data_IF_725838305285
#
_entry.id   IF_725838305285
#
_cell.length_a   1.000
_cell.length_b   1.000
_cell.length_c   1.000
_cell.angle_alpha   90.00
_cell.angle_beta   90.00
_cell.angle_gamma   90.00
#
_symmetry.space_group_name_H-M   'P 1'
#
loop_
_entity.id
_entity.type
_entity.pdbx_description
1 polymer ?
#
# COMPACT_ATOMS: atom_id res chain seq x y z
N UNK A 1 21.40 42.65 20.85
CA UNK A 1 21.17 42.12 19.11
C UNK A 1 21.92 40.32 18.13
N UNK A 2 22.25 39.33 19.67
CA UNK A 2 22.47 37.93 19.28
C UNK A 2 21.21 37.11 19.70
N UNK A 3 20.69 37.38 20.27
CA UNK A 3 19.79 36.55 20.27
C UNK A 3 18.49 35.81 19.66
N UNK A 4 18.36 36.84 18.67
CA UNK A 4 17.33 36.82 17.77
C UNK A 4 17.47 35.88 16.29
N UNK A 5 18.75 35.72 16.07
CA UNK A 5 19.37 35.19 14.88
C UNK A 5 18.96 33.76 15.23
N UNK A 6 19.18 33.32 16.16
CA UNK A 6 19.21 31.69 16.39
C UNK A 6 17.87 30.67 16.47
N UNK A 7 16.39 31.82 16.19
CA UNK A 7 15.34 31.14 16.33
C UNK A 7 14.43 31.46 14.59
N UNK A 8 15.49 32.13 14.05
CA UNK A 8 15.05 32.03 12.40
C UNK A 8 15.52 30.80 11.27
N UNK A 9 16.05 29.89 12.39
CA UNK A 9 17.13 28.75 11.09
C UNK A 9 16.68 27.81 11.89
N UNK A 10 15.58 27.40 13.13
CA UNK A 10 15.03 26.11 13.68
C UNK A 10 13.49 25.97 13.13
N UNK A 11 12.91 26.26 12.29
CA UNK A 11 11.53 26.34 11.92
C UNK A 11 11.91 25.68 10.23
N UNK A 12 12.52 25.09 9.76
CA UNK A 12 12.94 24.26 8.60
C UNK A 12 13.13 23.10 8.84
N UNK A 13 12.96 22.60 9.93
CA UNK A 13 13.28 21.10 9.95
C UNK A 13 12.28 20.19 10.11
N UNK A 14 10.85 20.91 10.36
CA UNK A 14 9.43 20.15 10.13
C UNK A 14 8.68 19.74 9.21
N UNK A 15 9.16 20.15 8.17
CA UNK A 15 8.59 19.54 6.84
C UNK A 15 9.42 18.18 6.22
N UNK A 16 8.39 17.44 6.88
CA UNK A 16 8.67 15.93 6.31
C UNK A 16 7.26 16.00 5.35
N UNK A 17 8.22 16.40 4.05
CA UNK A 17 7.44 16.20 2.97
C UNK A 17 7.79 14.04 2.70
N UNK A 18 6.56 14.11 2.65
CA UNK A 18 6.46 12.86 2.44
C UNK A 18 6.32 12.24 0.72
N UNK A 19 7.17 12.12 0.58
CA UNK A 19 8.08 12.08 -1.03
C UNK A 19 7.34 10.99 -1.41
N UNK A 20 6.66 11.69 -3.04
CA UNK A 20 5.91 11.07 -3.45
C UNK A 20 6.66 10.47 -4.73
N UNK A 21 6.73 9.29 -5.06
CA UNK A 21 7.20 8.42 -6.00
C UNK A 21 6.04 8.32 -7.22
N UNK A 22 6.85 8.58 -8.16
CA UNK A 22 5.80 8.76 -10.05
C UNK A 22 6.82 7.27 -10.15
N UNK A 23 5.83 6.86 -10.81
CA UNK A 23 6.61 5.42 -11.80
C UNK A 23 5.72 5.17 -13.18
N UNK A 24 6.50 5.08 -14.14
CA UNK A 24 5.58 4.00 -15.54
C UNK A 24 6.05 3.01 -15.88
N UNK A 25 5.26 1.96 -15.72
CA UNK A 25 5.46 0.52 -15.57
C UNK A 25 4.53 -0.13 -16.46
N UNK A 26 4.47 -1.51 -17.21
CA UNK A 26 3.93 -2.29 -17.58
C UNK A 26 3.47 -3.16 -16.80
N UNK A 27 1.63 -3.26 -16.33
CA UNK A 27 1.10 -4.11 -15.94
C UNK A 27 1.38 -5.41 -16.30
N UNK A 28 1.88 -6.55 -15.83
CA UNK A 28 1.73 -7.86 -16.75
C UNK A 28 1.20 -8.99 -15.97
N UNK A 29 1.00 -9.00 -14.43
CA UNK A 29 0.27 -10.17 -14.14
C UNK A 29 -0.28 -10.03 -12.48
N UNK A 30 -0.66 -10.84 -11.54
CA UNK A 30 -1.15 -10.99 -10.54
C UNK A 30 -1.10 -12.33 -9.47
N UNK A 31 -0.64 -12.51 -8.65
CA UNK A 31 -0.86 -13.88 -8.14
C UNK A 31 -1.37 -13.53 -6.42
N UNK A 32 -2.16 -14.61 -5.84
CA UNK A 32 -2.36 -14.95 -4.64
C UNK A 32 -1.40 -15.02 -3.79
N UNK A 33 -1.24 -14.63 -2.69
CA UNK A 33 0.14 -15.81 -1.80
C UNK A 33 -0.80 -15.71 -0.45
N UNK A 34 -0.27 -16.45 0.45
CA UNK A 34 -0.38 -16.79 2.03
C UNK A 34 -0.04 -15.54 2.73
N UNK A 35 -0.97 -14.96 3.60
CA UNK A 35 0.20 -14.17 4.57
C UNK A 35 0.39 -14.89 5.74
N UNK A 36 0.75 -13.94 6.93
CA UNK A 36 0.90 -14.43 8.20
C UNK A 36 -0.64 -14.48 9.15
N UNK A 37 -1.81 -13.90 8.28
CA UNK A 37 -3.16 -14.20 9.01
C UNK A 37 -3.64 -14.65 7.95
N UNK A 38 -4.39 -15.39 8.50
CA UNK A 38 -5.44 -16.73 7.63
C UNK A 38 -6.69 -15.67 6.78
N UNK A 39 -7.05 -14.60 7.79
CA UNK A 39 -7.77 -13.73 6.94
C UNK A 39 -7.73 -12.95 6.06
N UNK A 40 -6.39 -12.98 5.46
CA UNK A 40 -6.11 -11.79 4.47
C UNK A 40 -5.31 -12.85 3.62
N UNK A 41 -4.87 -12.36 1.98
CA UNK A 41 -4.38 -12.92 1.44
C UNK A 41 -3.47 -12.12 0.52
N UNK A 42 -2.49 -11.76 0.37
CA UNK A 42 -1.34 -11.30 -0.34
C UNK A 42 -1.61 -11.33 -2.16
N UNK A 43 -2.52 -10.17 -2.75
CA UNK A 43 -2.78 -10.54 -3.70
C UNK A 43 -0.83 -9.53 -4.87
N UNK A 44 -0.31 -10.09 -4.59
CA UNK A 44 1.33 -9.75 -5.32
C UNK A 44 0.56 -8.95 -6.52
N UNK A 45 0.79 -7.88 -7.03
CA UNK A 45 0.72 -7.44 -8.65
C UNK A 45 2.29 -7.32 -9.18
N UNK A 46 2.70 -7.80 -10.28
CA UNK A 46 3.58 -7.80 -10.98
C UNK A 46 3.71 -6.61 -12.12
N UNK A 47 5.00 -6.24 -12.28
CA UNK A 47 5.08 -4.84 -13.42
C UNK A 47 6.24 -4.93 -13.71
N UNK A 48 6.76 -4.38 -14.89
CA UNK A 48 7.87 -4.72 -15.66
C UNK A 48 8.21 -3.23 -15.74
N UNK A 49 9.25 -2.69 -15.98
CA UNK A 49 9.96 -1.34 -16.27
C UNK A 49 11.48 -1.78 -16.78
N UNK A 50 11.76 -2.09 -18.49
CA UNK A 50 12.78 -2.08 -18.96
C UNK A 50 13.04 -3.49 -18.85
N UNK A 51 13.92 -4.16 -18.63
CA UNK A 51 14.22 -5.21 -17.57
C UNK A 51 14.61 -5.91 -15.96
N UNK A 52 14.00 -4.68 -15.47
CA UNK A 52 13.39 -4.64 -13.85
C UNK A 52 12.00 -5.26 -13.61
N UNK A 53 11.70 -6.05 -12.41
CA UNK A 53 10.20 -6.29 -12.04
C UNK A 53 10.39 -5.62 -10.55
N UNK A 54 9.18 -4.88 -10.52
CA UNK A 54 8.47 -4.16 -9.13
C UNK A 54 7.13 -5.50 -9.00
N UNK A 55 7.42 -5.67 -7.93
CA UNK A 55 6.15 -6.02 -6.87
C UNK A 55 5.93 -5.60 -6.04
N UNK A 56 4.71 -5.44 -6.21
CA UNK A 56 3.74 -4.62 -5.02
C UNK A 56 2.58 -5.24 -4.78
N UNK A 57 2.38 -5.28 -3.11
CA UNK A 57 1.57 -6.18 -2.84
C UNK A 57 0.21 -5.36 -2.26
N UNK A 58 -0.82 -6.17 -1.96
CA UNK A 58 -1.70 -5.51 -1.75
C UNK A 58 -2.43 -6.48 -0.95
N UNK A 59 -2.91 -5.86 0.54
CA UNK A 59 -3.39 -6.63 1.43
C UNK A 59 -4.99 -6.80 1.30
N UNK A 60 -5.82 -8.09 0.83
CA UNK A 60 -7.16 -8.29 0.72
C UNK A 60 -7.06 -9.17 1.19
N UNK A 61 -9.02 -9.02 2.28
CA UNK A 61 -9.36 -9.45 3.44
C UNK A 61 -10.00 -11.01 2.46
N UNK A 62 -9.67 -12.02 3.15
CA UNK A 62 -10.49 -13.45 2.62
C UNK A 62 -11.11 -14.35 4.10
N UNK A 63 -12.16 -14.59 3.56
CA UNK A 63 -13.26 -15.39 4.41
C UNK A 63 -13.18 -16.53 4.31
N UNK A 64 -12.61 -17.07 5.02
CA UNK A 64 -12.31 -18.46 5.50
C UNK A 64 -13.40 -19.69 5.45
N UNK A 65 -14.47 -18.68 6.10
CA UNK A 65 -15.66 -19.58 5.50
C UNK A 65 -16.65 -20.04 4.32
N UNK A 66 -16.20 -19.87 3.47
CA UNK A 66 -16.52 -20.16 1.97
C UNK A 66 -15.21 -19.74 0.86
N UNK A 67 -14.06 -19.78 1.55
CA UNK A 67 -12.80 -19.43 1.08
C UNK A 67 -12.32 -18.27 -0.18
N UNK A 68 -13.64 -17.43 0.14
CA UNK A 68 -13.89 -15.72 -0.76
C UNK A 68 -12.80 -14.98 -0.38
N UNK A 69 -12.10 -14.19 -1.84
CA UNK A 69 -11.32 -13.20 -1.67
C UNK A 69 -12.20 -12.15 -1.96
N UNK A 70 -11.91 -11.15 -0.87
CA UNK A 70 -12.88 -9.87 -0.92
C UNK A 70 -12.05 -8.55 -1.73
N UNK A 71 -11.90 -9.00 -3.17
CA UNK A 71 -11.08 -7.87 -3.82
C UNK A 71 -11.74 -7.13 -4.27
N UNK A 72 -11.92 -5.46 -4.15
CA UNK A 72 -12.59 -4.67 -5.06
C UNK A 72 -11.66 -4.00 -5.81
N UNK A 73 -10.96 -4.52 -5.93
CA UNK A 73 -9.37 -3.19 -6.72
C UNK A 73 -8.91 -2.18 -5.99
N UNK A 74 -8.57 -1.26 -7.06
CA UNK A 74 -7.28 -0.09 -6.19
C UNK A 74 -8.47 1.03 -6.75
N UNK A 75 -8.69 1.69 -5.32
CA UNK A 75 -9.52 3.01 -5.39
C UNK A 75 -11.29 2.18 -6.00
N UNK A 76 -11.68 0.99 -5.27
CA UNK A 76 -12.79 1.03 -5.22
C UNK A 76 -13.42 0.64 -6.58
N UNK A 77 -12.86 -0.22 -7.20
CA UNK A 77 -13.31 -0.84 -8.54
C UNK A 77 -12.20 -0.79 -9.80
N UNK A 78 -10.97 -0.13 -9.72
CA UNK A 78 -10.28 -0.34 -10.52
C UNK A 78 -9.10 -1.83 -10.65
N UNK A 79 -9.61 -2.89 -11.53
CA UNK A 79 -9.03 -3.82 -11.32
C UNK A 79 -8.42 -3.78 -13.03
N UNK A 80 -6.59 -3.53 -12.73
CA UNK A 80 -5.67 -3.43 -13.46
C UNK A 80 -5.76 -4.97 -14.81
N UNK A 81 -5.57 -4.22 -16.02
CA UNK A 81 -5.37 -5.02 -17.24
C UNK A 81 -4.21 -5.14 -17.10
N UNK A 82 -3.90 -6.70 -17.39
CA UNK A 82 -2.52 -7.23 -18.20
C UNK A 82 -2.52 -6.12 -19.44
N UNK A 83 -0.81 -6.00 -19.93
CA UNK A 83 0.05 -5.87 -20.56
C UNK A 83 -0.71 -4.14 -21.12
N UNK A 84 -0.86 -3.59 -19.96
CA UNK A 84 -1.80 -1.94 -20.11
C UNK A 84 -0.18 -1.11 -19.14
N UNK A 85 0.63 0.00 -19.57
CA UNK A 85 1.12 1.00 -19.41
C UNK A 85 0.41 1.76 -18.13
N UNK A 86 0.53 1.29 -16.75
CA UNK A 86 0.16 2.06 -16.21
C UNK A 86 1.49 3.54 -14.98
N UNK A 87 0.97 4.44 -15.21
CA UNK A 87 1.32 5.58 -14.24
C UNK A 87 0.97 5.91 -12.57
N UNK A 88 1.94 5.20 -11.97
CA UNK A 88 1.63 5.24 -10.98
C UNK A 88 1.88 6.06 -10.22
N UNK A 89 1.42 7.33 -8.87
CA UNK A 89 2.13 8.08 -8.11
C UNK A 89 1.87 7.00 -6.77
N UNK A 90 3.03 6.87 -5.97
CA UNK A 90 2.86 6.56 -4.68
C UNK A 90 3.30 7.47 -3.41
N UNK A 91 2.62 7.49 -2.37
CA UNK A 91 3.10 8.36 -1.41
C UNK A 91 3.67 7.39 -0.09
N UNK A 92 5.11 7.07 0.47
CA UNK A 92 5.37 6.92 1.63
C UNK A 92 3.94 7.13 2.95
N UNK A 93 3.85 6.48 3.31
CA UNK A 93 3.15 6.37 4.76
C UNK A 93 2.94 5.27 5.62
N UNK A 94 2.91 6.28 7.31
CA UNK A 94 3.33 5.16 8.30
C UNK A 94 2.29 4.87 8.52
N UNK A 95 2.24 3.56 9.71
CA UNK A 95 0.78 2.31 10.10
C UNK A 95 0.03 2.80 10.29
N UNK A 96 0.31 4.24 10.99
CA UNK A 96 -0.85 5.23 12.11
C UNK A 96 -1.36 5.97 11.16
N UNK A 97 -1.17 6.53 9.67
CA UNK A 97 -2.16 6.92 8.52
C UNK A 97 -3.10 6.19 8.20
N UNK A 98 -3.01 5.03 8.28
CA UNK A 98 -4.27 4.33 7.86
C UNK A 98 -5.41 4.50 9.18
N UNK A 99 -6.59 4.48 8.76
CA UNK A 99 -7.50 4.89 9.42
C UNK A 99 -7.44 3.58 11.09
N UNK A 100 -7.92 3.30 11.77
CA UNK A 100 -7.80 2.53 12.68
C UNK A 100 -9.11 1.69 12.64
N UNK A 101 -10.43 2.33 12.41
CA UNK A 101 -11.67 1.90 11.96
C UNK A 101 -11.43 1.09 10.80
N UNK A 102 -10.45 0.90 9.85
CA UNK A 102 -10.24 0.10 9.25
C UNK A 102 -9.50 -1.52 9.44
N UNK A 103 -9.00 -1.65 10.50
CA UNK A 103 -8.91 -2.51 11.07
C UNK A 103 -7.57 -3.16 10.03
N UNK A 104 -7.13 -2.73 9.20
CA UNK A 104 -6.06 -3.35 8.46
C UNK A 104 -5.06 -4.25 8.61
N UNK A 105 -4.63 -5.47 7.77
CA UNK A 105 -3.29 -6.14 7.82
C UNK A 105 -2.29 -5.31 8.63
N UNK A 106 -2.18 -4.56 8.10
CA UNK A 106 -0.62 -2.96 8.83
C UNK A 106 -0.87 -2.83 9.84
N UNK A 107 -2.34 -2.73 10.21
CA UNK A 107 -2.27 -2.24 11.64
C UNK A 107 -2.47 -3.46 12.60
N UNK A 108 -2.27 -4.79 12.39
CA UNK A 108 -2.99 -5.88 12.84
C UNK A 108 -2.05 -6.76 12.76
N UNK A 109 -0.79 -6.76 12.26
CA UNK A 109 -0.01 -8.36 12.27
C UNK A 109 1.31 -7.29 11.25
N UNK A 110 1.73 -6.36 12.10
CA UNK A 110 3.07 -5.42 11.44
C UNK A 110 3.75 -5.07 12.84
N UNK A 111 4.95 -5.22 12.89
CA UNK A 111 5.87 -3.92 13.66
C UNK A 111 6.23 -3.03 13.17
N UNK A 112 6.54 -1.56 13.43
CA UNK A 112 7.04 -0.68 12.21
C UNK A 112 8.35 -0.46 13.13
N UNK A 113 9.50 -0.30 12.43
CA UNK A 113 10.35 0.31 12.46
C UNK A 113 10.50 1.85 12.69
N UNK A 114 11.64 2.06 13.76
CA UNK A 114 11.84 2.62 14.37
C UNK A 114 12.24 4.33 14.21
N UNK A 115 12.87 4.07 12.84
CA UNK A 115 13.89 5.00 12.37
C UNK A 115 12.98 5.33 11.12
N UNK A 116 12.41 4.88 10.18
CA UNK A 116 11.27 4.85 9.27
C UNK A 116 10.06 4.31 9.24
N UNK A 117 8.77 4.79 9.80
CA UNK A 117 7.53 4.82 10.24
C UNK A 117 7.15 3.86 9.01
N UNK A 118 7.44 4.14 8.05
CA UNK A 118 6.84 3.70 6.76
C UNK A 118 7.49 2.13 6.81
N UNK A 119 8.63 1.60 7.06
CA UNK A 119 9.05 0.04 7.06
C UNK A 119 8.22 -0.56 8.32
N UNK A 120 8.38 -1.66 8.02
CA UNK A 120 7.76 -2.55 9.12
C UNK A 120 8.04 -3.90 8.51
N UNK A 121 7.84 -4.84 9.83
CA UNK A 121 8.33 -6.20 9.68
C UNK A 121 7.19 -6.80 10.43
N UNK A 122 6.73 -7.83 9.27
CA UNK A 122 5.29 -8.75 9.58
C UNK A 122 5.37 -9.79 10.61
N UNK A 123 4.19 -9.85 10.96
CA UNK A 123 3.97 -10.56 12.52
C UNK A 123 2.89 -11.62 12.37
N UNK A 124 3.07 -12.79 12.90
CA UNK A 124 2.04 -13.76 12.70
C UNK A 124 0.93 -13.07 14.01
N UNK A 125 -0.26 -12.99 13.36
CA UNK A 125 -1.20 -12.53 14.44
C UNK A 125 -2.72 -12.91 13.69
N UNK A 126 -3.53 -14.23 13.96
CA UNK A 126 -4.46 -14.60 13.34
C UNK A 126 -6.33 -13.69 14.36
N UNK A 127 -6.39 -12.95 13.73
CA UNK A 127 -7.33 -12.30 14.47
C UNK A 127 -8.72 -12.96 13.64
N UNK A 128 -9.77 -12.44 14.22
CA UNK A 128 -11.04 -13.02 13.88
C UNK A 128 -12.52 -11.48 13.28
N UNK A 129 -10.98 -10.18 13.34
CA UNK A 129 -12.07 -8.78 12.77
C UNK A 129 -12.83 -9.06 11.55
N UNK A 130 -13.37 -8.62 11.44
CA UNK A 130 -14.40 -8.47 10.39
C UNK A 130 -13.57 -7.09 9.68
N UNK A 131 -13.12 -6.80 9.01
CA UNK A 131 -11.85 -5.68 8.22
C UNK A 131 -13.15 -5.02 7.38
N UNK A 132 -13.21 -3.76 7.60
CA UNK A 132 -13.45 -2.38 6.54
C UNK A 132 -12.86 -1.53 6.25
N UNK A 133 -13.28 -1.34 5.21
CA UNK A 133 -12.91 0.04 4.39
C UNK A 133 -11.72 -0.27 3.15
N UNK A 134 -11.45 0.35 2.07
CA UNK A 134 -10.80 0.44 1.21
C UNK A 134 -9.58 0.24 1.38
N UNK A 135 -8.93 -1.35 1.50
CA UNK A 135 -7.14 -1.58 1.72
C UNK A 135 -6.38 -1.40 0.40
N UNK A 136 -7.55 -1.25 -1.10
CA UNK A 136 -6.86 -1.89 -2.45
C UNK A 136 -5.93 -0.85 -2.58
N UNK A 137 -5.56 0.68 -2.53
CA UNK A 137 -4.87 1.56 -2.38
C UNK A 137 -3.89 1.59 -1.45
N UNK A 138 -3.69 0.97 -0.43
CA UNK A 138 -2.89 0.80 0.70
C UNK A 138 -1.48 -0.59 0.37
N UNK A 139 -0.35 -0.15 -0.49
CA UNK A 139 0.43 -1.37 -1.28
C UNK A 139 1.99 -1.48 -0.24
N UNK A 140 2.35 -2.30 -0.02
CA UNK A 140 3.72 -2.67 0.28
C UNK A 140 4.80 -3.48 -0.79
N UNK A 141 5.77 -2.57 -1.06
CA UNK A 141 6.92 -2.49 -1.96
C UNK A 141 8.03 -3.23 -0.64
N UNK A 142 8.88 -4.45 -1.02
CA UNK A 142 9.55 -4.70 0.06
C UNK A 142 9.89 -4.48 1.48
N UNK A 143 8.21 -4.60 1.93
CA UNK A 143 8.06 -4.30 3.68
C UNK A 143 8.24 -2.54 3.65
N UNK A 144 7.81 -1.60 2.65
CA UNK A 144 8.29 -0.59 2.72
C UNK A 144 6.47 -0.16 2.30
N UNK A 145 5.45 0.59 2.92
CA UNK A 145 4.48 1.19 2.96
C UNK A 145 3.88 2.16 2.14
N UNK A 146 3.08 2.48 1.21
CA UNK A 146 3.02 3.28 0.25
C UNK A 146 1.56 3.63 0.08
N UNK A 147 0.81 4.82 0.11
CA UNK A 147 -0.50 4.81 -0.14
C UNK A 147 -0.76 5.08 -2.11
N UNK A 148 -1.00 4.97 -2.59
CA UNK A 148 -1.22 5.26 -3.90
C UNK A 148 -2.59 6.17 -4.14
N UNK A 149 -1.93 7.41 -4.84
CA UNK A 149 -2.42 8.40 -4.78
C UNK A 149 -2.92 8.80 -6.13
N UNK A 150 -2.50 8.24 -7.22
CA UNK A 150 -3.24 8.62 -8.56
C UNK A 150 -2.70 7.14 -9.37
N UNK A 151 -3.88 6.85 -10.38
CA UNK A 151 -3.10 5.38 -11.22
C UNK A 151 -3.67 6.17 -12.54
N UNK A 152 -2.89 5.82 -13.58
CA UNK A 152 -3.79 6.53 -14.91
C UNK A 152 -2.98 5.25 -15.77
N UNK A 153 -3.44 5.08 -17.13
CA UNK A 153 -4.74 5.50 -17.46
C UNK A 153 -5.84 4.72 -16.47
N UNK A 154 -6.75 5.84 -16.24
CA UNK A 154 -7.99 5.44 -15.24
C UNK A 154 -9.37 4.53 -16.21
N UNK A 155 -9.16 4.60 -17.41
CA UNK A 155 -10.10 3.85 -18.47
C UNK A 155 -8.91 2.40 -18.52
N UNK A 156 -7.78 2.16 -17.85
CA UNK A 156 -7.53 0.88 -17.72
C UNK A 156 -8.13 0.03 -16.92
N UNK A 157 -8.81 0.30 -16.04
CA UNK A 157 -9.79 -0.60 -15.25
C UNK A 157 -10.32 -1.47 -15.89
N UNK A 158 -10.30 -2.68 -15.40
CA UNK A 158 -11.95 -3.78 -15.88
C UNK A 158 -12.48 -3.57 -14.58
N UNK A 159 -13.79 -3.56 -14.91
CA UNK A 159 -15.18 -3.57 -13.63
C UNK A 159 -15.77 -5.46 -13.61
N UNK A 160 -15.51 -6.02 -12.82
CA UNK A 160 -15.86 -7.68 -12.61
C UNK A 160 -17.54 -7.16 -11.92
N UNK A 161 -18.41 -7.24 -13.18
CA UNK A 161 -19.66 -7.55 -12.94
C UNK A 161 -20.22 -8.48 -11.65
#
# INVERSE_FOLDING_TARGET
MRLLILYGIMFFLFFNCKAQEKMTLRYVDHQYKETKNKSFVNNELVFIKSEDTLRMNVKVPFKQSNAQIINRGIFYNCHLKENTIYTITLKKICINDIPEAFNSYYRTNTITDKTDCSKFTEIKNNTNYEYKGDYEKYVDIDNVLYEIIELSPNTGCFYPH
#
